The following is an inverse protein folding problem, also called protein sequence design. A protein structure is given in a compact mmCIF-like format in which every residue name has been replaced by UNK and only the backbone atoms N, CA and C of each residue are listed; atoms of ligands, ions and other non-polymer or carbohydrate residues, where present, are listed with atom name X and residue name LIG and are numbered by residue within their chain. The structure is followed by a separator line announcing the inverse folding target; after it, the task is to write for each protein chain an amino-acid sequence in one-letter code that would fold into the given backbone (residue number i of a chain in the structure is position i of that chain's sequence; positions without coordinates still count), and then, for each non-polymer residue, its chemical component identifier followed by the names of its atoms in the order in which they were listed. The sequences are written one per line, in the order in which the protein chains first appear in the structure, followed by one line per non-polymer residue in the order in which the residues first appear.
data_IF_241255252907
#
_entry.id   IF_241255252907
#
_cell.length_a   1.000
_cell.length_b   1.000
_cell.length_c   1.000
_cell.angle_alpha   90.00
_cell.angle_beta   90.00
_cell.angle_gamma   90.00
#
_symmetry.space_group_name_H-M   'P 1'
#
loop_
_entity.id
_entity.type
_entity.pdbx_description
1 polymer ?
#
# COMPACT_ATOMS: atom_id res chain seq x y z
N UNK A 1 -7.93 0.92 -12.97
CA UNK A 1 -7.58 2.59 -13.07
C UNK A 1 -6.11 2.75 -12.87
N UNK A 2 -5.65 2.12 -11.87
CA UNK A 2 -4.34 2.03 -11.53
C UNK A 2 -3.86 1.07 -12.33
N UNK A 3 -3.97 -0.17 -12.49
CA UNK A 3 -3.09 -0.97 -13.39
C UNK A 3 -3.39 -0.18 -14.42
N UNK A 4 -3.67 0.27 -15.28
CA UNK A 4 -4.29 1.29 -16.67
C UNK A 4 -3.59 2.40 -16.57
N UNK A 5 -2.75 2.72 -15.88
CA UNK A 5 -2.04 4.63 -15.58
C UNK A 5 -2.86 5.53 -15.23
N UNK A 6 -3.99 5.34 -15.42
CA UNK A 6 -5.07 6.95 -15.30
C UNK A 6 -4.96 6.79 -13.89
N UNK A 7 -4.13 7.39 -13.18
CA UNK A 7 -3.52 8.25 -11.96
C UNK A 7 -4.71 8.96 -11.38
N UNK A 8 -4.73 10.22 -12.27
CA UNK A 8 -5.88 11.24 -12.31
C UNK A 8 -7.31 10.86 -11.62
N UNK A 9 -7.63 9.94 -12.57
CA UNK A 9 -9.16 9.14 -12.25
C UNK A 9 -8.89 8.41 -11.20
N UNK A 10 -8.03 7.52 -10.71
CA UNK A 10 -7.87 6.96 -9.20
C UNK A 10 -7.62 8.05 -8.33
N UNK A 11 -7.04 9.17 -8.48
CA UNK A 11 -7.11 10.31 -7.39
C UNK A 11 -8.46 10.98 -6.75
N UNK A 12 -9.29 10.59 -7.76
CA UNK A 12 -10.60 11.52 -7.99
C UNK A 12 -11.76 10.87 -7.50
N UNK A 13 -11.54 9.29 -7.51
CA UNK A 13 -12.16 8.33 -6.74
C UNK A 13 -11.78 8.21 -5.36
N UNK A 14 -10.03 8.38 -4.71
CA UNK A 14 -9.78 8.39 -3.55
C UNK A 14 -10.38 9.40 -3.12
N UNK A 15 -10.20 10.50 -3.60
CA UNK A 15 -10.65 12.10 -2.98
C UNK A 15 -12.15 11.81 -2.52
N UNK A 16 -12.78 11.28 -3.49
CA UNK A 16 -14.75 11.14 -2.68
C UNK A 16 -15.07 9.77 -1.92
N UNK A 17 -13.78 9.18 -1.45
CA UNK A 17 -14.03 8.10 -0.08
C UNK A 17 -14.00 8.72 0.97
N UNK A 18 -15.04 8.22 1.60
CA UNK A 18 -15.17 8.46 3.04
C UNK A 18 -14.27 8.35 4.35
N UNK A 19 -13.39 9.33 4.65
CA UNK A 19 -12.41 8.94 6.07
C UNK A 19 -12.56 8.11 6.49
N UNK A 20 -13.55 7.33 6.98
CA UNK A 20 -13.17 5.97 7.94
C UNK A 20 -13.10 4.81 7.04
N UNK A 21 -13.76 5.15 5.47
CA UNK A 21 -12.68 3.69 4.62
C UNK A 21 -11.80 4.05 4.25
N UNK A 22 -10.83 5.03 4.01
CA UNK A 22 -9.49 5.37 3.64
C UNK A 22 -9.15 5.12 5.25
N UNK A 23 -9.51 5.06 5.86
CA UNK A 23 -8.29 4.48 7.01
C UNK A 23 -8.19 3.24 7.42
N UNK A 24 -8.93 2.17 6.66
CA UNK A 24 -9.03 0.70 6.89
C UNK A 24 -7.84 0.50 5.50
N UNK A 25 -6.96 -0.15 6.30
CA UNK A 25 -5.48 -1.25 5.82
C UNK A 25 -5.40 -1.32 4.21
N UNK A 26 -6.55 -2.05 3.63
CA UNK A 26 -6.70 -2.14 2.31
C UNK A 26 -6.73 -0.92 1.15
N UNK A 27 -7.70 0.56 2.01
CA UNK A 27 -7.75 1.61 1.62
C UNK A 27 -5.75 2.27 1.24
N UNK A 28 -5.31 2.06 2.61
CA UNK A 28 -3.97 2.80 2.50
C UNK A 28 -2.79 1.94 1.81
N UNK A 29 -3.23 0.65 1.37
CA UNK A 29 -2.16 0.21 0.31
C UNK A 29 -2.47 1.17 -0.97
N UNK A 30 -3.86 0.96 -1.40
CA UNK A 30 -4.31 1.78 -2.36
C UNK A 30 -3.90 3.08 -2.48
N UNK A 31 -3.27 3.94 -1.27
CA UNK A 31 -3.13 5.24 -1.66
C UNK A 31 -1.81 4.95 -1.51
N UNK A 32 -0.93 4.31 -1.14
CA UNK A 32 0.21 4.01 -1.35
C UNK A 32 0.53 3.56 -2.24
N UNK A 33 -0.34 2.85 -3.57
CA UNK A 33 -0.11 2.54 -4.89
C UNK A 33 0.22 3.60 -5.40
N UNK A 34 -0.99 4.49 -5.12
CA UNK A 34 -1.68 5.84 -6.02
C UNK A 34 -0.55 7.11 -6.16
N UNK A 35 0.15 7.17 -4.46
CA UNK A 35 0.81 7.98 -4.60
C UNK A 35 2.34 7.81 -5.43
N UNK A 36 2.70 6.17 -5.81
CA UNK A 36 3.58 5.39 -6.59
C UNK A 36 3.16 5.45 -7.66
N UNK A 37 2.29 5.80 -8.16
CA UNK A 37 2.18 6.06 -9.70
C UNK A 37 1.84 7.52 -10.25
N UNK A 38 1.90 8.48 -9.21
CA UNK A 38 1.88 10.07 -9.27
C UNK A 38 3.33 10.35 -8.89
N UNK A 39 4.05 9.27 -8.77
CA UNK A 39 5.98 9.95 -8.79
C UNK A 39 5.63 10.42 -7.43
N UNK A 40 5.15 10.17 -6.64
CA UNK A 40 5.17 10.77 -5.24
C UNK A 40 5.43 9.48 -4.01
N UNK A 41 6.90 9.03 -4.38
CA UNK A 41 7.65 7.93 -3.82
C UNK A 41 7.72 8.60 -2.09
N UNK A 42 7.80 9.57 -1.86
CA UNK A 42 8.37 9.73 -0.31
C UNK A 42 7.00 10.08 0.41
N UNK A 43 5.74 10.55 -0.11
CA UNK A 43 4.52 10.65 0.14
C UNK A 43 3.93 9.15 0.40
N UNK A 44 4.30 8.25 -0.60
CA UNK A 44 4.21 6.39 -0.78
C UNK A 44 4.81 6.06 0.83
N UNK A 45 5.92 6.12 0.94
CA UNK A 45 6.71 5.83 1.63
C UNK A 45 6.49 6.22 3.31
N UNK A 46 5.50 7.61 2.98
CA UNK A 46 4.87 7.98 4.34
C UNK A 46 3.73 6.70 5.16
N UNK A 47 3.01 6.48 4.02
CA UNK A 47 1.59 5.54 4.30
C UNK A 47 2.38 4.74 5.10
N UNK A 48 3.69 3.71 4.42
CA UNK A 48 4.31 2.96 5.10
C UNK A 48 4.76 3.10 6.46
N UNK A 49 5.38 4.07 6.72
CA UNK A 49 6.18 4.71 8.08
C UNK A 49 4.77 4.62 8.99
N UNK A 50 3.78 5.66 8.82
CA UNK A 50 2.72 5.04 9.40
C UNK A 50 2.01 4.28 10.07
N UNK A 51 1.98 2.78 9.48
CA UNK A 51 1.47 1.42 9.74
C UNK A 51 0.07 1.54 9.49
N UNK A 52 -0.35 0.40 8.46
CA UNK A 52 -1.64 0.14 8.42
C UNK A 52 -1.96 -1.46 8.62
N UNK A 53 -2.80 -1.83 9.02
CA UNK A 53 -3.07 -3.07 9.37
C UNK A 53 -4.12 -3.77 7.86
N UNK A 54 -3.83 -5.06 7.04
CA UNK A 54 -4.53 -5.12 6.38
C UNK A 54 -5.40 -6.74 6.85
N UNK A 55 -6.84 -6.73 6.85
CA UNK A 55 -7.06 -7.46 7.83
C UNK A 55 -7.12 -8.74 7.10
N UNK A 56 -6.98 -8.54 5.71
CA UNK A 56 -7.00 -10.28 4.84
C UNK A 56 -5.43 -9.98 4.28
N UNK A 57 -4.52 -11.02 5.03
CA UNK A 57 -2.95 -10.72 5.45
C UNK A 57 -2.87 -11.68 3.99
N UNK A 58 -3.00 -12.48 3.08
CA UNK A 58 -2.62 -13.57 2.62
C UNK A 58 -2.97 -12.83 0.93
N UNK A 59 -4.02 -12.15 0.72
CA UNK A 59 -3.91 -11.34 -0.44
C UNK A 59 -3.44 -10.00 -0.26
N UNK A 60 -2.95 -9.54 0.58
CA UNK A 60 -2.12 -7.93 0.15
C UNK A 60 -0.34 -8.32 0.76
N UNK A 61 0.05 -9.58 1.23
CA UNK A 61 1.17 -9.48 1.69
C UNK A 61 2.16 -9.43 -0.17
N UNK A 62 1.73 -10.12 -0.46
CA UNK A 62 2.06 -10.10 -2.37
C UNK A 62 2.77 -8.78 -2.89
N UNK A 63 1.18 -8.00 -2.89
CA UNK A 63 0.77 -6.59 -3.20
C UNK A 63 2.00 -5.36 -2.58
N UNK A 64 2.23 -5.74 -1.20
CA UNK A 64 3.12 -4.62 -0.24
C UNK A 64 4.31 -4.97 -0.35
N UNK A 65 4.55 -6.13 -0.85
CA UNK A 65 6.26 -6.49 -0.99
C UNK A 65 6.69 -5.77 -2.34
N UNK A 66 5.82 -6.00 -3.51
CA UNK A 66 5.88 -5.42 -4.68
C UNK A 66 5.88 -3.96 -4.82
N UNK A 67 5.03 -3.21 -4.23
CA UNK A 67 4.98 -1.79 -4.09
C UNK A 67 6.01 -1.15 -3.45
N UNK A 68 6.81 -1.65 -2.14
CA UNK A 68 7.90 -1.25 -1.46
C UNK A 68 8.93 -1.45 -2.32
N UNK A 69 9.38 -2.81 -2.89
CA UNK A 69 10.29 -2.64 -3.99
C UNK A 69 10.53 -1.40 -5.21
N UNK A 70 8.92 -0.30 -5.26
CA UNK A 70 9.24 0.21 -5.96
C UNK A 70 9.40 1.60 -5.71
N UNK A 71 9.50 1.86 -4.14
CA UNK A 71 9.67 3.04 -3.43
C UNK A 71 10.57 3.02 -2.84
N UNK A 72 11.62 1.97 -2.60
CA UNK A 72 12.69 1.77 -1.47
C UNK A 72 13.74 0.15 -2.42
N UNK A 73 14.73 0.48 -1.62
CA UNK A 73 15.31 -0.42 -2.12
C UNK A 73 15.79 -1.13 -0.59
N UNK A 74 15.36 -0.50 0.18
CA UNK A 74 15.72 -1.05 1.73
C UNK A 74 14.59 -2.76 1.94
N UNK A 75 14.75 -3.10 2.64
CA UNK A 75 13.99 -4.21 3.02
C UNK A 75 13.19 -4.20 3.44
N UNK A 76 11.96 -4.79 3.07
CA UNK A 76 10.32 -4.29 3.34
C UNK A 76 10.41 -4.60 4.96
N UNK A 77 9.98 -3.56 6.24
CA UNK A 77 9.94 -3.75 7.21
C UNK A 77 9.01 -4.81 7.66
N UNK A 78 9.72 -5.47 9.04
CA UNK A 78 9.05 -6.65 9.77
C UNK A 78 7.67 -6.55 9.84
N UNK A 79 7.19 -5.70 10.07
CA UNK A 79 5.67 -5.57 10.14
C UNK A 79 4.37 -6.13 8.74
N UNK A 80 5.18 -5.99 7.68
CA UNK A 80 4.77 -5.62 6.56
C UNK A 80 5.19 -7.18 5.79
N UNK A 81 6.55 -8.29 6.44
CA UNK A 81 7.58 -9.17 5.61
C UNK A 81 6.55 -10.34 6.47
N UNK A 82 5.20 -10.88 6.09
CA UNK A 82 4.94 -11.47 6.31
C UNK A 82 5.20 -13.34 6.20
N UNK A 83 6.12 -13.14 5.08
CA UNK A 83 7.34 -14.63 4.35
C UNK A 83 7.74 -14.70 5.54
N UNK A 84 8.22 -13.74 6.67
CA UNK A 84 9.55 -14.16 7.90
C UNK A 84 7.86 -15.13 9.12
N UNK A 85 6.85 -14.86 9.17
CA UNK A 85 6.12 -15.56 9.71
C UNK A 85 6.25 -17.13 9.18
N UNK A 86 6.77 -17.98 9.65
CA UNK A 86 7.04 -19.19 9.46
C UNK A 86 5.38 -19.67 9.92
N UNK A 87 5.09 -20.62 8.66
CA UNK A 87 3.92 -21.46 9.66
C UNK A 87 4.02 -21.53 10.75
N UNK A 88 3.04 -21.26 11.61
CA UNK A 88 2.94 -22.40 13.00
C UNK A 88 2.50 -23.49 12.85
N UNK A 89 3.53 -24.12 13.29
CA UNK A 89 3.55 -25.42 13.61
C UNK A 89 1.85 -25.14 15.07
#
# INVERSE_FOLDING_TARGET
LLAAGRSADARTVWDRLDPATRARGRYRLIEAELLAAEGRREDARAVFDEGFEVADLREGADGIGLLWARLDDAPLPARYDFRMWPDGE
#
